data_IF_456774432457
#
_entry.id   IF_456774432457
#
_cell.length_a   1.000
_cell.length_b   1.000
_cell.length_c   1.000
_cell.angle_alpha   90.00
_cell.angle_beta   90.00
_cell.angle_gamma   90.00
#
_symmetry.space_group_name_H-M   'P 1'
#
loop_
_entity.id
_entity.type
_entity.pdbx_description
1 polymer ?
#
# COMPACT_ATOMS: atom_id res chain seq x y z
N UNK A 1 -14.27 39.52 29.51
CA UNK A 1 -14.15 38.11 28.77
C UNK A 1 -12.56 37.83 28.66
N UNK A 2 -12.04 37.00 28.72
CA UNK A 2 -10.38 37.18 28.40
C UNK A 2 -10.28 36.76 27.27
N UNK A 3 -9.51 37.46 25.92
CA UNK A 3 -9.67 37.11 24.31
C UNK A 3 -8.31 36.46 24.33
N UNK A 4 -7.91 35.81 25.48
CA UNK A 4 -6.43 34.77 24.94
C UNK A 4 -6.69 33.72 24.39
N UNK A 5 -7.67 33.23 24.07
CA UNK A 5 -8.08 31.82 23.19
C UNK A 5 -8.77 32.04 21.66
N UNK A 6 -8.51 31.46 20.91
CA UNK A 6 -8.95 31.57 19.50
C UNK A 6 -9.20 30.16 18.96
N UNK A 7 -10.24 29.93 18.18
CA UNK A 7 -10.47 28.83 17.51
C UNK A 7 -9.39 28.54 16.79
N UNK A 8 -9.15 27.31 16.33
CA UNK A 8 -8.15 27.01 15.08
C UNK A 8 -8.11 25.59 14.29
N UNK A 9 -9.04 25.42 13.53
CA UNK A 9 -9.33 24.23 13.28
C UNK A 9 -8.02 23.27 13.83
N UNK A 10 -8.78 22.01 13.89
CA UNK A 10 -7.71 21.06 14.34
C UNK A 10 -7.10 20.10 13.42
N UNK A 11 -7.18 19.82 11.88
CA UNK A 11 -6.33 19.21 11.18
C UNK A 11 -5.27 20.33 10.56
N UNK A 12 -5.68 21.75 10.83
CA UNK A 12 -4.89 23.00 10.57
C UNK A 12 -3.61 22.96 11.49
N UNK A 13 -4.06 22.67 12.84
CA UNK A 13 -2.91 22.53 13.89
C UNK A 13 -2.11 21.31 14.07
N UNK A 14 -2.63 20.33 13.11
CA UNK A 14 -1.50 19.33 13.15
C UNK A 14 -0.66 19.77 11.85
N UNK A 15 -1.46 20.11 10.85
CA UNK A 15 -0.25 19.98 9.61
C UNK A 15 0.64 21.02 9.97
N UNK A 16 0.32 22.35 10.64
CA UNK A 16 1.18 23.71 10.93
C UNK A 16 2.27 23.11 11.85
N UNK A 17 2.10 22.07 12.64
CA UNK A 17 3.36 21.21 13.81
C UNK A 17 3.69 20.56 13.00
N UNK A 18 3.48 19.59 12.52
CA UNK A 18 4.13 18.81 11.72
C UNK A 18 5.15 19.31 10.81
N UNK A 19 4.80 20.67 9.92
CA UNK A 19 5.80 21.36 9.11
C UNK A 19 6.68 21.55 10.06
N UNK A 20 6.61 22.25 11.05
CA UNK A 20 7.39 22.43 12.13
C UNK A 20 8.12 21.33 12.81
N UNK A 21 8.04 20.74 12.84
CA UNK A 21 8.66 19.55 13.90
C UNK A 21 9.45 19.22 12.17
N UNK A 22 9.36 19.07 10.89
CA UNK A 22 10.10 18.64 9.73
C UNK A 22 11.13 20.10 9.32
N UNK A 23 11.26 21.15 10.29
CA UNK A 23 12.07 22.51 9.91
C UNK A 23 11.23 23.54 8.75
N UNK A 24 10.44 23.44 8.40
CA UNK A 24 9.10 24.54 7.59
C UNK A 24 8.19 25.24 8.63
N UNK A 25 8.32 26.74 8.64
CA UNK A 25 7.68 27.43 8.75
C UNK A 25 6.26 28.05 7.63
N UNK A 26 5.37 27.69 8.44
CA UNK A 26 4.40 27.89 6.94
C UNK A 26 3.93 29.47 7.12
N UNK A 27 4.26 30.31 6.33
CA UNK A 27 3.76 31.86 5.88
C UNK A 27 2.45 31.31 5.02
N UNK A 28 1.11 32.24 5.85
CA UNK A 28 -0.16 32.72 4.46
C UNK A 28 0.18 33.89 3.62
N UNK A 29 0.24 33.69 2.20
CA UNK A 29 0.07 35.30 1.47
C UNK A 29 -0.43 34.90 0.00
N UNK A 30 -0.96 36.12 -0.71
CA UNK A 30 -2.06 35.92 -1.18
C UNK A 30 -0.77 36.29 -2.78
N UNK A 31 -0.05 36.16 -2.54
CA UNK A 31 0.99 36.44 -3.58
C UNK A 31 1.50 35.29 -4.63
N UNK A 32 1.32 34.21 -4.21
CA UNK A 32 1.94 32.96 -3.94
C UNK A 32 0.63 31.95 -4.07
N UNK A 33 0.33 30.30 -4.94
CA UNK A 33 -0.36 29.97 -4.59
C UNK A 33 0.30 28.57 -3.84
N UNK A 34 1.58 28.19 -3.86
CA UNK A 34 2.46 27.52 -3.16
C UNK A 34 4.26 28.39 -3.40
N UNK A 35 5.31 28.15 -2.43
CA UNK A 35 6.29 28.85 -3.15
C UNK A 35 7.33 27.91 -1.67
N UNK A 36 8.22 27.69 -1.71
CA UNK A 36 9.52 27.35 -0.86
C UNK A 36 10.36 27.82 -1.19
N UNK A 37 11.22 28.29 -0.13
CA UNK A 37 11.94 29.51 -0.33
C UNK A 37 13.39 28.91 -0.33
N UNK A 38 13.87 27.42 0.00
CA UNK A 38 15.43 27.07 0.02
C UNK A 38 15.84 26.95 1.34
N UNK A 39 15.26 27.82 2.53
CA UNK A 39 15.56 28.18 4.14
C UNK A 39 15.11 27.83 4.92
N UNK A 40 13.89 27.72 4.90
CA UNK A 40 12.84 27.48 6.16
C UNK A 40 11.12 27.69 5.93
N UNK A 41 11.08 28.70 5.09
CA UNK A 41 9.68 29.23 4.68
C UNK A 41 9.03 28.74 4.06
N UNK A 42 8.20 27.98 4.14
CA UNK A 42 7.07 27.34 2.99
C UNK A 42 5.63 28.09 3.02
N UNK A 43 5.66 28.88 1.94
CA UNK A 43 4.95 30.48 1.66
C UNK A 43 3.22 29.46 0.90
N UNK A 44 2.11 29.83 1.48
CA UNK A 44 0.93 28.86 0.91
C UNK A 44 -0.57 30.18 0.56
N UNK A 45 -0.93 29.71 -0.39
CA UNK A 45 -2.28 30.89 -0.33
C UNK A 45 -3.25 30.92 0.40
N UNK A 46 -3.82 31.80 0.94
CA UNK A 46 -4.77 32.60 1.68
C UNK A 46 -6.12 31.34 1.11
N UNK A 47 -6.99 31.28 2.05
CA UNK A 47 -8.26 30.65 2.19
C UNK A 47 -8.91 30.86 1.08
N UNK A 48 -8.76 32.59 0.46
CA UNK A 48 -9.91 33.23 -0.42
C UNK A 48 -9.46 32.34 -2.22
N UNK A 49 -8.11 31.61 -2.42
CA UNK A 49 -7.57 31.75 -3.20
C UNK A 49 -7.69 30.04 -3.68
N UNK A 50 -8.10 29.67 -2.52
CA UNK A 50 -8.15 27.92 -2.44
C UNK A 50 -9.65 27.60 -3.33
N UNK A 51 -9.45 26.39 -3.91
CA UNK A 51 -10.86 25.84 -4.33
C UNK A 51 -11.94 25.02 -3.09
N UNK A 52 -12.91 24.89 -3.59
CA UNK A 52 -14.31 24.77 -2.35
C UNK A 52 -13.54 23.26 -1.58
N UNK A 53 -13.08 22.46 -2.52
CA UNK A 53 -11.93 21.27 -2.09
C UNK A 53 -11.13 21.20 -1.17
N UNK A 54 -10.19 22.59 -1.26
CA UNK A 54 -8.80 22.81 -0.96
C UNK A 54 -9.13 22.70 0.82
N UNK A 55 -7.67 22.77 1.29
CA UNK A 55 -7.32 22.92 2.95
C UNK A 55 -6.27 23.09 2.96
N UNK A 56 -5.80 23.52 3.90
CA UNK A 56 -4.05 23.83 3.95
C UNK A 56 -3.64 22.83 4.59
N UNK A 57 -4.07 21.81 5.17
CA UNK A 57 -3.70 20.31 5.54
C UNK A 57 -3.25 19.46 4.29
N UNK A 58 -4.23 19.67 3.40
CA UNK A 58 -3.89 19.02 1.39
C UNK A 58 -2.42 20.03 1.34
N UNK A 59 -2.52 21.04 1.39
CA UNK A 59 -1.09 21.64 0.79
C UNK A 59 0.15 21.60 1.59
N UNK A 60 -0.10 21.34 2.58
CA UNK A 60 1.28 21.01 3.34
C UNK A 60 1.58 19.84 3.27
N UNK A 61 0.85 18.73 2.92
CA UNK A 61 1.14 17.61 2.60
C UNK A 61 1.55 17.48 1.01
N UNK A 62 0.83 18.33 -0.06
CA UNK A 62 1.40 18.35 -1.55
C UNK A 62 3.14 18.86 -1.09
N UNK A 63 2.83 19.87 -0.59
CA UNK A 63 4.73 20.19 -0.67
C UNK A 63 5.63 19.34 0.13
N UNK A 64 5.01 19.12 1.04
CA UNK A 64 6.20 17.73 1.59
C UNK A 64 6.54 16.35 0.87
N UNK A 65 5.49 16.20 -0.25
CA UNK A 65 5.77 15.12 -0.67
C UNK A 65 6.56 15.21 -1.72
N UNK A 66 6.79 17.41 -2.51
CA UNK A 66 7.76 17.52 -3.19
C UNK A 66 9.33 17.37 -2.84
N UNK A 67 9.16 17.92 -1.68
CA UNK A 67 10.50 17.52 -1.03
C UNK A 67 10.90 15.94 -0.15
N UNK A 68 9.95 15.55 -0.53
CA UNK A 68 10.38 14.05 -0.34
C UNK A 68 10.46 13.33 -1.97
N UNK A 69 10.30 13.66 -2.42
CA UNK A 69 10.38 13.14 -4.22
C UNK A 69 11.88 13.64 -4.59
N UNK A 70 11.74 14.89 -4.86
CA UNK A 70 13.07 15.76 -4.87
C UNK A 70 14.31 15.20 -4.34
N UNK A 71 13.75 14.85 -2.75
CA UNK A 71 15.12 13.97 -1.87
C UNK A 71 15.91 15.25 -1.07
N UNK A 72 16.92 15.18 -0.38
CA UNK A 72 17.11 16.16 0.70
C UNK A 72 17.47 17.48 -0.15
N UNK A 73 18.49 17.02 -1.14
CA UNK A 73 19.24 18.27 -1.22
C UNK A 73 18.08 19.52 -1.91
N UNK A 74 16.93 19.05 -2.53
CA UNK A 74 15.47 19.55 -2.71
C UNK A 74 15.58 20.97 -1.31
N UNK A 75 15.68 20.61 -0.60
CA UNK A 75 15.57 21.68 0.99
C UNK A 75 16.07 23.00 0.85
N UNK A 76 17.19 22.75 0.20
CA UNK A 76 17.87 24.57 -0.36
C UNK A 76 18.10 25.14 -1.26
N UNK A 77 16.62 24.54 -1.85
CA UNK A 77 16.61 25.20 -3.48
C UNK A 77 15.09 25.79 -3.33
N UNK A 78 15.35 26.85 -4.21
CA UNK A 78 13.66 27.31 -4.33
C UNK A 78 12.84 26.61 -4.88
N UNK A 79 11.72 26.81 -4.55
CA UNK A 79 10.53 25.50 -4.85
C UNK A 79 11.28 24.13 -5.28
N UNK A 80 12.12 23.35 -4.72
CA UNK A 80 12.37 22.26 -4.36
C UNK A 80 13.55 21.92 -5.75
N UNK A 81 13.88 23.18 -5.83
CA UNK A 81 14.51 22.91 -7.90
C UNK A 81 13.75 22.85 -8.76
N UNK A 82 12.31 22.78 -8.74
CA UNK A 82 11.96 22.85 -9.72
C UNK A 82 11.60 23.97 -10.85
N UNK A 83 11.29 23.54 -11.99
CA UNK A 83 11.55 24.80 -12.51
C UNK A 83 9.88 24.79 -13.63
N UNK A 84 9.10 25.64 -13.65
CA UNK A 84 7.81 25.48 -13.98
C UNK A 84 7.83 25.43 -15.91
N UNK A 85 9.03 25.13 -16.47
CA UNK A 85 9.41 24.85 -18.17
C UNK A 85 9.78 24.12 -19.36
N UNK A 86 10.04 22.86 -18.15
CA UNK A 86 9.85 21.50 -18.72
C UNK A 86 8.71 19.79 -18.05
N UNK A 87 9.08 19.16 -19.62
CA UNK A 87 8.15 18.21 -19.36
C UNK A 87 8.65 16.94 -17.96
N UNK A 88 9.87 17.83 -17.42
CA UNK A 88 10.64 16.64 -15.83
C UNK A 88 9.70 17.69 -15.00
N UNK A 89 8.88 18.56 -15.01
CA UNK A 89 8.52 19.14 -14.11
C UNK A 89 7.01 18.50 -13.68
N UNK A 90 6.53 17.92 -14.39
CA UNK A 90 4.99 17.05 -14.61
C UNK A 90 5.22 15.64 -14.28
N UNK A 91 6.70 14.99 -14.49
CA UNK A 91 6.96 13.71 -13.96
C UNK A 91 6.92 13.67 -12.56
N UNK A 92 7.55 14.83 -11.83
CA UNK A 92 7.50 14.93 -10.25
C UNK A 92 6.39 15.25 -9.53
N UNK A 93 5.69 16.16 -10.35
CA UNK A 93 4.48 16.42 -9.84
C UNK A 93 3.00 15.04 -10.07
N UNK A 94 3.25 14.38 -10.89
CA UNK A 94 2.90 12.90 -10.80
C UNK A 94 3.55 11.99 -9.75
N UNK A 95 4.75 12.18 -9.30
CA UNK A 95 5.29 11.48 -8.64
C UNK A 95 4.72 11.96 -7.30
N UNK A 96 4.69 12.91 -6.61
CA UNK A 96 4.21 14.03 -5.26
C UNK A 96 2.71 13.43 -5.62
N UNK A 97 2.09 13.40 -6.61
CA UNK A 97 0.66 13.02 -6.26
C UNK A 97 0.72 11.17 -5.94
N UNK A 98 1.74 11.03 -6.39
CA UNK A 98 1.56 8.89 -6.56
C UNK A 98 2.01 8.75 -4.71
N UNK A 99 2.61 9.66 -4.56
CA UNK A 99 3.46 9.57 -3.16
C UNK A 99 2.10 10.01 -1.89
N UNK A 100 1.46 10.95 -2.32
CA UNK A 100 0.29 11.64 -1.54
C UNK A 100 -0.50 10.73 -1.49
N UNK A 101 -1.34 10.02 -2.34
CA UNK A 101 -2.39 9.32 -2.34
C UNK A 101 -2.00 7.80 -1.61
N UNK A 102 -0.49 7.17 -2.04
CA UNK A 102 0.02 5.89 -1.13
C UNK A 102 0.07 6.79 0.38
N UNK A 103 0.38 7.42 0.68
CA UNK A 103 0.58 7.83 2.51
C UNK A 103 -0.77 8.23 2.70
N UNK A 104 -1.86 9.03 2.01
CA UNK A 104 -3.19 9.04 2.65
C UNK A 104 -3.91 7.66 2.62
N UNK A 105 -3.86 6.50 1.45
CA UNK A 105 -4.37 5.58 1.30
C UNK A 105 -4.57 4.89 2.71
N UNK A 106 -3.04 4.74 3.60
CA UNK A 106 -2.83 4.17 4.64
C UNK A 106 -3.61 4.53 6.09
N UNK A 107 -4.76 5.53 5.68
CA UNK A 107 -5.52 5.93 6.98
C UNK A 107 -6.77 6.72 6.67
N UNK A 108 -7.21 6.10 5.29
CA UNK A 108 -8.60 6.02 4.70
C UNK A 108 -8.76 7.61 4.15
N UNK A 109 -7.81 8.30 4.24
CA UNK A 109 -7.47 10.28 3.72
C UNK A 109 -7.39 10.05 2.10
N UNK A 110 -7.43 9.06 1.21
CA UNK A 110 -7.27 9.25 -0.31
C UNK A 110 -8.08 10.50 -0.68
N UNK A 111 -9.84 10.53 -0.38
CA UNK A 111 -10.04 11.68 -0.68
C UNK A 111 -10.27 12.92 -0.22
N UNK A 112 -10.11 13.10 0.97
CA UNK A 112 -9.49 14.14 2.12
C UNK A 112 -8.73 14.81 1.28
N UNK A 113 -7.18 13.79 0.90
CA UNK A 113 -5.77 14.83 1.20
C UNK A 113 -5.50 14.58 -0.66
N UNK A 114 -7.05 14.61 -1.27
CA UNK A 114 -6.98 14.74 -2.94
C UNK A 114 -6.47 16.07 -3.54
N UNK A 115 -5.89 16.01 -4.53
CA UNK A 115 -5.66 17.53 -5.29
C UNK A 115 -6.78 17.52 -6.26
N UNK A 116 -6.59 19.16 -6.27
CA UNK A 116 -7.51 19.73 -7.19
C UNK A 116 -7.36 20.34 -8.61
N UNK A 117 -8.45 21.30 -8.88
CA UNK A 117 -7.86 21.97 -9.97
C UNK A 117 -7.70 20.73 -11.22
N UNK A 118 -6.57 21.12 -12.68
CA UNK A 118 -5.97 20.40 -13.31
C UNK A 118 -5.19 19.01 -13.31
N UNK A 119 -4.77 18.85 -11.80
CA UNK A 119 -4.24 17.76 -11.91
C UNK A 119 -5.11 16.43 -11.18
N UNK A 120 -6.49 17.00 -10.63
CA UNK A 120 -8.00 16.05 -10.29
C UNK A 120 -8.26 14.53 -11.66
N UNK A 121 -7.58 14.94 -13.16
CA UNK A 121 -8.33 14.09 -13.52
C UNK A 121 -6.62 12.45 -13.25
N UNK A 122 -5.57 13.26 -13.05
CA UNK A 122 -4.58 12.22 -12.99
C UNK A 122 -4.85 11.58 -11.98
N UNK A 123 -4.94 12.47 -10.83
CA UNK A 123 -5.25 12.08 -9.28
C UNK A 123 -6.63 10.80 -9.06
N UNK A 124 -7.43 11.40 -9.53
CA UNK A 124 -8.85 10.20 -9.82
C UNK A 124 -8.65 8.69 -11.17
N UNK A 125 -7.80 9.05 -11.89
CA UNK A 125 -6.63 7.84 -12.58
C UNK A 125 -6.06 6.99 -11.85
N UNK A 126 -5.50 7.10 -10.32
CA UNK A 126 -4.61 6.61 -10.03
C UNK A 126 -4.85 5.45 -9.29
N UNK A 127 -4.24 4.46 -9.66
CA UNK A 127 -5.25 3.12 -9.45
C UNK A 127 -4.94 2.94 -7.41
N UNK A 128 -5.66 1.88 -7.24
CA UNK A 128 -5.74 1.45 -6.12
C UNK A 128 -4.30 1.29 -4.66
N UNK A 129 -3.52 0.91 -5.73
CA UNK A 129 -1.90 1.25 -5.36
C UNK A 129 -1.15 1.73 -6.24
N UNK A 130 -0.84 2.96 -5.54
CA UNK A 130 -0.27 3.94 -6.56
C UNK A 130 1.30 4.17 -6.73
N UNK A 131 1.71 2.92 -6.07
CA UNK A 131 3.05 3.15 -6.08
C UNK A 131 3.67 1.72 -6.60
N UNK A 132 2.69 0.31 -7.35
CA UNK A 132 2.64 -0.54 -7.73
C UNK A 132 3.51 -0.69 -9.34
N UNK A 133 4.34 -1.51 -9.59
CA UNK A 133 4.61 -1.08 -10.86
C UNK A 133 4.23 -1.32 -11.69
N UNK A 134 4.65 -0.56 -13.16
CA UNK A 134 3.95 0.08 -14.40
C UNK A 134 5.20 1.08 -14.73
N UNK A 135 4.38 1.66 -15.85
CA UNK A 135 4.95 2.35 -17.37
C UNK A 135 5.08 3.60 -17.12
N UNK A 136 4.35 3.97 -15.98
CA UNK A 136 3.93 5.25 -15.50
C UNK A 136 6.03 5.98 -15.16
N UNK A 137 6.37 6.87 -15.99
CA UNK A 137 8.46 7.32 -15.35
C UNK A 137 7.93 8.02 -13.64
N UNK A 138 6.59 8.22 -13.02
CA UNK A 138 6.80 9.29 -12.21
C UNK A 138 6.61 8.08 -10.72
N UNK A 139 6.52 6.65 -11.14
CA UNK A 139 6.79 5.53 -10.08
C UNK A 139 7.58 5.41 -9.38
N UNK A 140 9.08 4.70 -10.11
CA UNK A 140 10.57 4.71 -9.38
C UNK A 140 10.98 6.34 -8.73
N UNK A 141 10.15 7.47 -8.74
CA UNK A 141 10.38 8.75 -7.84
C UNK A 141 9.49 8.86 -6.67
N UNK A 142 8.35 8.22 -7.18
CA UNK A 142 7.14 8.32 -5.91
C UNK A 142 7.96 6.84 -4.10
N UNK A 143 8.42 6.03 -5.42
CA UNK A 143 8.64 4.77 -4.46
C UNK A 143 9.93 5.17 -3.82
N UNK A 144 10.54 6.19 -4.15
CA UNK A 144 12.23 7.20 -3.44
C UNK A 144 11.75 8.04 -2.65
N UNK A 145 10.46 8.51 -2.70
CA UNK A 145 9.91 9.50 -1.71
C UNK A 145 9.25 8.62 -0.34
N UNK A 146 8.24 7.37 -0.91
CA UNK A 146 7.70 6.25 0.60
C UNK A 146 8.67 6.14 1.26
N UNK A 147 10.15 5.74 0.67
CA UNK A 147 10.87 5.12 1.90
C UNK A 147 11.56 6.16 2.27
N UNK A 148 11.56 7.10 1.85
CA UNK A 148 11.96 8.40 2.79
C UNK A 148 11.15 8.88 4.19
N UNK A 149 9.71 8.67 3.41
CA UNK A 149 8.51 8.96 3.95
C UNK A 149 8.14 8.31 4.98
N UNK A 150 8.97 6.66 5.23
CA UNK A 150 8.22 5.91 6.22
C UNK A 150 9.56 5.02 6.65
N UNK A 151 10.74 5.51 6.26
CA UNK A 151 11.68 5.05 6.92
C UNK A 151 13.30 5.97 7.60
N UNK A 152 12.79 7.10 6.95
CA UNK A 152 13.77 8.28 6.93
C UNK A 152 13.31 9.20 8.27
N UNK A 153 13.93 10.42 8.71
CA UNK A 153 13.53 11.50 9.65
C UNK A 153 11.97 12.02 9.98
N UNK A 154 11.19 11.53 8.58
CA UNK A 154 10.14 12.31 8.54
C UNK A 154 9.14 11.38 9.18
N UNK A 155 9.37 10.07 9.26
CA UNK A 155 8.27 9.02 9.19
C UNK A 155 7.81 9.12 10.38
N UNK A 156 8.23 9.75 11.55
CA UNK A 156 7.42 9.53 12.80
C UNK A 156 6.38 10.95 12.40
N UNK A 157 6.74 12.10 11.69
CA UNK A 157 5.91 13.32 11.84
C UNK A 157 4.79 13.00 10.62
N UNK A 158 5.15 12.26 9.71
CA UNK A 158 3.73 12.16 9.13
C UNK A 158 3.42 11.08 9.12
N UNK A 159 3.35 10.07 9.99
CA UNK A 159 2.77 8.87 10.55
C UNK A 159 1.21 9.41 11.90
N UNK A 160 2.26 10.36 12.75
CA UNK A 160 1.44 11.13 13.89
C UNK A 160 -0.05 12.27 12.77
N UNK A 161 0.59 12.82 12.19
CA UNK A 161 -0.14 14.12 11.41
C UNK A 161 -1.33 12.87 10.58
N UNK A 162 -1.00 12.10 9.78
CA UNK A 162 -1.82 11.16 9.15
C UNK A 162 -3.05 10.40 9.82
N UNK A 163 -2.66 9.89 11.06
CA UNK A 163 -3.15 9.17 12.02
C UNK A 163 -3.93 10.29 12.56
N UNK A 164 -3.58 11.12 13.20
CA UNK A 164 -4.23 12.59 13.78
C UNK A 164 -5.61 12.78 12.70
N UNK A 165 -4.93 13.03 12.20
CA UNK A 165 -6.39 13.66 10.74
C UNK A 165 -6.95 12.28 10.54
N UNK A 166 -6.91 11.42 10.87
CA UNK A 166 -7.56 10.29 10.70
C UNK A 166 -8.67 9.82 11.59
N UNK A 167 -8.14 10.44 13.08
CA UNK A 167 -9.15 10.59 14.43
C UNK A 167 -9.94 11.22 13.99
N UNK A 168 -9.70 12.66 13.79
CA UNK A 168 -10.55 13.90 13.58
C UNK A 168 -11.72 13.50 12.20
N UNK A 169 -11.20 12.59 11.34
CA UNK A 169 -12.00 12.24 10.15
C UNK A 169 -13.08 11.30 10.80
N UNK A 170 -12.38 10.40 11.84
CA UNK A 170 -13.63 9.46 12.04
C UNK A 170 -14.51 9.82 12.96
N UNK A 171 -14.41 11.02 13.87
CA UNK A 171 -15.04 11.59 15.08
C UNK A 171 -16.07 12.98 13.91
N UNK A 172 -15.83 13.14 12.91
CA UNK A 172 -16.69 14.18 12.17
C UNK A 172 -17.59 13.37 11.51
N UNK A 173 -16.76 12.57 10.71
CA UNK A 173 -17.84 11.97 9.45
C UNK A 173 -19.26 11.37 9.70
N UNK A 174 -19.41 11.20 10.48
CA UNK A 174 -20.67 11.21 11.31
C UNK A 174 -21.84 12.13 10.97
N UNK A 175 -21.50 13.42 11.14
CA UNK A 175 -22.33 14.44 10.91
C UNK A 175 -21.35 15.25 9.63
N UNK A 176 -20.99 14.75 8.51
CA UNK A 176 -20.35 15.73 7.34
C UNK A 176 -21.84 15.79 6.64
N UNK A 177 -22.18 16.41 5.79
CA UNK A 177 -22.85 16.55 4.82
C UNK A 177 -22.27 15.58 3.71
N UNK A 178 -22.88 15.38 2.30
CA UNK A 178 -22.52 14.73 1.49
C UNK A 178 -21.64 15.34 0.66
N UNK A 179 -21.54 16.62 0.24
CA UNK A 179 -20.90 17.61 -0.30
C UNK A 179 -19.52 18.16 0.92
N UNK A 180 -19.63 17.41 1.61
CA UNK A 180 -18.31 18.41 2.49
C UNK A 180 -17.29 16.91 2.15
N UNK A 181 -16.01 17.79 2.35
CA UNK A 181 -14.93 16.73 2.00
C UNK A 181 -14.47 16.07 2.93
N UNK A 182 -15.34 15.41 4.03
CA UNK A 182 -15.12 14.81 5.61
C UNK A 182 -16.33 13.83 4.77
N UNK A 183 -16.70 13.69 3.98
CA UNK A 183 -18.11 12.59 3.78
C UNK A 183 -16.65 11.64 2.59
N UNK A 184 -15.60 11.89 2.20
CA UNK A 184 -14.93 11.30 1.51
C UNK A 184 -13.75 10.51 2.13
N UNK A 185 -13.62 10.55 3.25
CA UNK A 185 -12.92 9.62 3.92
C UNK A 185 -13.39 8.41 4.63
N UNK A 186 -12.65 7.31 4.64
CA UNK A 186 -12.79 5.80 4.64
C UNK A 186 -12.35 5.69 6.33
N UNK A 187 -13.26 4.27 6.87
CA UNK A 187 -13.33 4.44 8.03
C UNK A 187 -11.74 3.32 7.98
N UNK A 188 -10.57 3.25 9.30
CA UNK A 188 -9.46 2.99 9.21
C UNK A 188 -10.32 1.08 9.39
N UNK A 189 -9.68 0.13 8.82
CA UNK A 189 -9.91 -1.10 9.09
C UNK A 189 -9.55 -1.56 10.28
N UNK A 190 -10.49 -2.18 11.05
CA UNK A 190 -10.36 -2.63 12.47
C UNK A 190 -9.31 -3.28 12.81
N UNK A 191 -8.71 -3.82 12.23
CA UNK A 191 -7.14 -4.63 12.01
C UNK A 191 -6.23 -3.53 11.82
N UNK A 192 -6.02 -2.53 11.76
CA UNK A 192 -4.97 -1.45 11.27
C UNK A 192 -4.71 -1.29 9.87
N UNK A 193 -5.30 -2.55 9.24
CA UNK A 193 -4.94 -2.07 7.81
C UNK A 193 -5.60 -1.21 7.09
N UNK A 194 -5.11 -0.89 5.48
CA UNK A 194 -5.48 0.50 5.14
C UNK A 194 -6.74 -0.03 4.45
N UNK A 195 -7.96 0.83 4.13
CA UNK A 195 -9.55 0.33 3.87
C UNK A 195 -9.04 -0.10 2.56
N UNK A 196 -9.90 -0.84 1.99
CA UNK A 196 -10.05 -1.59 0.45
C UNK A 196 -10.60 -0.75 -0.24
N UNK A 197 -11.08 -1.37 -1.78
CA UNK A 197 -12.23 -1.67 -2.30
C UNK A 197 -13.76 -1.80 -1.29
N UNK A 198 -14.13 -0.73 -1.30
CA UNK A 198 -15.71 -0.55 -0.31
C UNK A 198 -17.08 -1.84 -1.00
N UNK A 199 -16.74 -2.35 -2.11
CA UNK A 199 -16.94 -3.22 -3.12
C UNK A 199 -17.30 -4.88 -2.13
N UNK A 200 -15.84 -4.72 -1.67
CA UNK A 200 -15.18 -5.93 -0.98
C UNK A 200 -15.65 -5.97 0.06
N UNK A 201 -16.08 -7.31 0.84
CA UNK A 201 -16.00 -7.74 2.19
C UNK A 201 -15.15 -8.97 2.92
N UNK A 202 -14.81 -8.37 3.83
CA UNK A 202 -13.70 -9.31 4.45
C UNK A 202 -13.81 -10.67 4.18
N UNK A 203 -14.58 -11.40 4.80
CA UNK A 203 -15.56 -12.90 4.42
C UNK A 203 -15.26 -13.41 3.31
N UNK A 204 -15.06 -12.54 1.94
CA UNK A 204 -15.18 -12.73 0.56
C UNK A 204 -13.61 -12.84 0.44
N UNK A 205 -12.56 -12.72 1.58
CA UNK A 205 -11.13 -12.93 0.82
C UNK A 205 -10.33 -13.71 1.01
N UNK A 206 -9.50 -14.24 0.29
CA UNK A 206 -8.53 -15.67 0.80
C UNK A 206 -7.94 -15.59 2.01
N UNK A 207 -7.90 -14.25 2.40
CA UNK A 207 -7.24 -14.52 3.97
C UNK A 207 -7.88 -14.67 4.29
N UNK A 208 -9.31 -14.99 4.82
CA UNK A 208 -10.41 -15.00 5.96
C UNK A 208 -10.87 -16.41 6.23
N UNK A 209 -10.39 -16.42 7.43
CA UNK A 209 -10.69 -18.05 7.87
C UNK A 209 -11.89 -18.21 8.66
N UNK A 210 -12.92 -18.48 8.25
CA UNK A 210 -14.04 -18.20 9.10
C UNK A 210 -14.03 -16.70 9.98
N UNK A 211 -13.94 -16.53 11.00
CA UNK A 211 -14.66 -15.22 11.43
C UNK A 211 -12.91 -14.65 11.92
N UNK A 212 -11.82 -15.20 11.32
CA UNK A 212 -10.40 -14.66 12.01
C UNK A 212 -9.88 -14.08 10.41
N UNK A 213 -8.88 -13.22 10.16
CA UNK A 213 -7.96 -12.42 9.12
C UNK A 213 -6.21 -13.41 9.61
N UNK A 214 -5.75 -14.01 8.39
CA UNK A 214 -4.70 -14.49 8.69
C UNK A 214 -3.57 -13.76 7.95
N UNK A 215 -4.46 -11.93 7.60
CA UNK A 215 -3.52 -11.30 7.02
C UNK A 215 -3.00 -10.33 8.31
N UNK A 216 -3.58 -10.31 9.47
CA UNK A 216 -3.35 -9.83 10.71
C UNK A 216 -3.35 -10.95 11.98
N UNK A 217 -2.79 -11.66 11.42
CA UNK A 217 -2.47 -12.81 12.47
C UNK A 217 -3.03 -13.09 13.51
N UNK A 218 -4.72 -13.92 12.59
CA UNK A 218 -5.14 -14.75 13.15
C UNK A 218 -6.28 -13.62 14.02
N UNK A 219 -6.25 -12.29 14.08
CA UNK A 219 -7.07 -11.46 14.35
C UNK A 219 -8.23 -11.41 14.26
N UNK A 220 -9.17 -11.41 15.15
CA UNK A 220 -10.87 -11.35 14.73
C UNK A 220 -11.61 -10.32 13.86
N UNK A 221 -12.76 -10.93 12.83
CA UNK A 221 -12.49 -10.80 11.66
C UNK A 221 -14.24 -10.52 11.99
N UNK A 222 -14.94 -9.44 11.95
CA UNK A 222 -16.05 -9.21 11.12
C UNK A 222 -16.41 -9.60 9.65
N UNK A 223 -16.97 -10.67 9.27
CA UNK A 223 -17.20 -11.12 7.92
C UNK A 223 -17.66 -9.93 7.00
N UNK A 224 -18.91 -9.08 7.43
CA UNK A 224 -19.49 -8.29 6.49
C UNK A 224 -18.87 -6.93 6.73
N UNK A 225 -17.62 -6.62 7.37
CA UNK A 225 -16.64 -5.26 7.27
C UNK A 225 -16.25 -5.08 5.61
N UNK A 226 -16.07 -4.24 5.31
CA UNK A 226 -15.55 -3.78 4.03
C UNK A 226 -14.36 -4.09 3.81
N UNK A 227 -13.49 -4.59 2.81
CA UNK A 227 -12.20 -5.42 3.08
C UNK A 227 -11.00 -4.32 2.71
N UNK A 228 -10.56 -4.56 3.08
CA UNK A 228 -8.64 -3.97 3.52
C UNK A 228 -7.93 -3.80 1.85
N UNK A 229 -7.15 -3.01 2.24
CA UNK A 229 -6.32 -2.77 0.95
C UNK A 229 -5.21 -4.24 0.31
N UNK A 230 -5.23 -5.08 1.31
CA UNK A 230 -4.65 -6.52 1.04
C UNK A 230 -5.81 -7.10 0.70
N UNK A 231 -7.47 -7.22 0.31
CA UNK A 231 -8.28 -8.23 0.00
C UNK A 231 -7.49 -9.06 -1.13
N UNK A 232 -7.68 -10.07 -1.17
CA UNK A 232 -7.40 -10.99 -2.43
C UNK A 232 -8.44 -12.29 -2.57
N UNK A 233 -9.13 -12.32 -4.08
CA UNK A 233 -10.33 -13.41 -4.36
C UNK A 233 -9.97 -14.82 -4.01
N UNK A 234 -11.00 -15.30 -3.17
CA UNK A 234 -10.85 -16.51 -2.77
C UNK A 234 -9.67 -17.30 -4.09
N UNK A 235 -8.87 -18.33 -3.26
CA UNK A 235 -8.28 -19.06 -4.31
C UNK A 235 -9.18 -20.77 -4.53
N UNK A 236 -8.69 -21.28 -6.16
CA UNK A 236 -9.49 -22.71 -6.45
C UNK A 236 -8.32 -23.27 -7.00
N UNK A 237 -8.72 -24.53 -7.01
CA UNK A 237 -7.45 -25.28 -7.83
C UNK A 237 -7.18 -24.76 -9.25
N UNK A 238 -8.27 -24.00 -9.54
CA UNK A 238 -8.01 -23.57 -10.69
C UNK A 238 -6.72 -22.70 -11.35
N UNK A 239 -6.38 -22.08 -10.00
CA UNK A 239 -5.30 -20.51 -10.43
C UNK A 239 -4.01 -21.39 -9.81
N UNK A 240 -3.53 -22.75 -9.54
CA UNK A 240 -2.78 -23.39 -9.36
C UNK A 240 -1.85 -22.83 -10.50
N UNK A 241 -2.21 -23.66 -11.82
CA UNK A 241 -1.42 -23.36 -13.13
C UNK A 241 -0.51 -22.42 -13.08
N UNK A 242 -1.48 -20.80 -12.83
CA UNK A 242 -0.46 -19.86 -12.59
C UNK A 242 0.47 -19.44 -11.57
N UNK A 243 -0.33 -19.79 -10.47
CA UNK A 243 0.47 -19.41 -8.87
C UNK A 243 1.53 -20.48 -8.98
N UNK A 244 1.35 -22.11 -8.92
CA UNK A 244 2.57 -22.25 -9.02
C UNK A 244 3.53 -22.57 -7.61
N UNK A 245 2.92 -21.38 -6.33
CA UNK A 245 3.70 -21.05 -5.44
C UNK A 245 3.94 -22.08 -4.90
N UNK A 246 3.20 -22.95 -3.79
CA UNK A 246 3.94 -24.11 -3.17
C UNK A 246 4.63 -25.10 -4.10
N UNK A 247 4.51 -25.27 -5.26
CA UNK A 247 5.47 -26.13 -6.25
C UNK A 247 7.21 -25.97 -6.79
N UNK A 248 7.31 -24.00 -6.63
CA UNK A 248 8.02 -23.68 -6.98
C UNK A 248 9.02 -22.90 -5.72
N UNK A 249 9.32 -21.67 -5.72
CA UNK A 249 10.41 -21.50 -4.32
C UNK A 249 10.14 -21.51 -2.95
N UNK A 250 8.80 -21.57 -3.00
CA UNK A 250 8.20 -21.42 -1.41
C UNK A 250 8.60 -22.31 -0.41
N UNK A 251 8.96 -23.40 -0.98
CA UNK A 251 9.14 -25.11 -0.12
C UNK A 251 10.49 -24.82 -0.43
N UNK A 252 11.34 -26.31 0.66
CA UNK A 252 12.37 -26.80 -0.21
C UNK A 252 12.73 -28.32 -0.59
N UNK A 253 11.52 -29.10 0.25
CA UNK A 253 10.90 -30.40 -0.35
C UNK A 253 9.38 -30.75 0.14
N UNK A 254 9.71 -31.76 -0.94
CA UNK A 254 8.37 -32.41 -0.55
C UNK A 254 8.74 -34.05 0.03
N UNK A 255 8.10 -34.29 1.33
CA UNK A 255 8.10 -35.57 1.96
C UNK A 255 7.14 -36.74 1.12
N UNK A 256 7.34 -37.53 1.33
CA UNK A 256 7.38 -39.06 0.21
C UNK A 256 7.47 -39.88 0.78
N UNK A 257 6.12 -41.23 0.67
CA UNK A 257 6.66 -42.39 1.06
C UNK A 257 7.29 -43.00 0.52
N UNK A 258 8.01 -43.89 0.77
CA UNK A 258 9.08 -43.78 -0.16
C UNK A 258 8.35 -45.48 -0.85
N UNK A 259 7.58 -46.11 -0.77
CA UNK A 259 6.73 -47.18 -1.11
C UNK A 259 5.37 -46.76 -1.46
N UNK A 260 5.34 -45.14 -1.79
CA UNK A 260 4.17 -44.35 -2.40
C UNK A 260 4.16 -44.87 -3.84
N UNK A 261 2.97 -44.68 -4.48
CA UNK A 261 2.46 -44.81 -5.79
C UNK A 261 3.50 -44.07 -6.57
N UNK A 262 3.53 -42.49 -6.23
CA UNK A 262 4.42 -41.78 -6.81
C UNK A 262 5.94 -42.63 -6.93
N UNK A 263 6.44 -42.81 -5.75
CA UNK A 263 8.15 -43.22 -5.45
C UNK A 263 8.14 -44.81 -6.55
N UNK A 264 7.36 -45.55 -7.07
CA UNK A 264 7.15 -46.74 -7.14
C UNK A 264 7.31 -46.43 -8.86
N UNK A 265 6.28 -45.10 -8.89
CA UNK A 265 6.15 -44.95 -10.23
C UNK A 265 7.35 -44.18 -11.75
N UNK A 266 8.28 -43.43 -10.20
CA UNK A 266 9.36 -42.38 -10.88
C UNK A 266 10.43 -42.63 -9.41
N UNK A 267 10.87 -43.41 -9.38
CA UNK A 267 12.09 -43.62 -8.84
C UNK A 267 13.29 -42.71 -8.79
N UNK A 268 13.34 -42.46 -9.98
CA UNK A 268 14.43 -41.21 -10.53
C UNK A 268 14.23 -39.92 -9.42
N UNK A 269 12.58 -40.25 -9.13
CA UNK A 269 12.59 -38.06 -8.89
C UNK A 269 12.83 -37.99 -7.33
N UNK A 270 13.25 -39.34 -6.60
CA UNK A 270 12.93 -39.31 -5.47
C UNK A 270 14.34 -39.47 -4.81
N UNK A 271 14.92 -38.41 -4.03
CA UNK A 271 15.95 -37.51 -3.08
C UNK A 271 15.96 -38.92 -2.05
N UNK A 272 16.52 -39.17 -0.89
CA UNK A 272 16.48 -39.85 0.39
C UNK A 272 17.86 -39.22 1.04
N UNK A 273 17.61 -38.44 2.52
CA UNK A 273 18.16 -37.94 2.98
C UNK A 273 18.14 -38.11 4.99
N UNK A 274 18.89 -37.65 5.67
CA UNK A 274 18.55 -38.07 7.25
C UNK A 274 16.90 -37.32 8.19
N UNK A 275 16.23 -36.94 6.80
CA UNK A 275 14.48 -36.41 7.40
C UNK A 275 13.59 -37.83 6.26
N UNK A 276 14.53 -38.43 5.77
CA UNK A 276 13.65 -39.67 5.02
C UNK A 276 13.44 -39.09 3.12
N UNK A 277 12.99 -40.36 2.58
CA UNK A 277 12.02 -39.58 1.50
C UNK A 277 11.35 -38.53 0.61
N UNK A 278 11.86 -37.84 0.14
CA UNK A 278 11.03 -36.65 -0.35
C UNK A 278 11.51 -36.38 -1.82
N UNK A 279 10.51 -35.54 -2.63
CA UNK A 279 10.96 -34.95 -3.92
C UNK A 279 11.88 -33.45 -3.73
N UNK A 280 13.17 -33.49 -3.88
CA UNK A 280 13.93 -32.46 -3.91
C UNK A 280 13.62 -30.89 -5.70
N UNK A 281 14.24 -29.86 -5.04
CA UNK A 281 13.63 -28.74 -5.75
C UNK A 281 14.77 -28.12 -6.77
N UNK A 282 15.35 -28.74 -7.59
CA UNK A 282 16.42 -28.13 -8.26
C UNK A 282 16.20 -26.74 -8.64
N UNK A 283 16.91 -25.71 -8.25
CA UNK A 283 16.65 -24.35 -8.64
C UNK A 283 15.37 -23.64 -8.04
N UNK A 284 14.96 -24.38 -7.11
CA UNK A 284 13.96 -24.07 -6.62
C UNK A 284 12.73 -24.71 -6.72
N UNK A 285 12.28 -25.30 -7.54
CA UNK A 285 10.98 -25.95 -8.03
C UNK A 285 11.01 -27.35 -8.17
N UNK A 286 9.96 -28.14 -7.85
CA UNK A 286 9.76 -29.10 -7.62
C UNK A 286 10.03 -30.18 -8.95
N UNK A 287 11.08 -31.17 -8.66
CA UNK A 287 11.81 -32.17 -9.90
C UNK A 287 9.93 -32.97 -10.57
N UNK A 288 8.89 -32.88 -9.85
CA UNK A 288 7.32 -33.62 -10.45
C UNK A 288 6.92 -32.46 -11.30
N UNK A 289 7.25 -30.98 -11.60
CA UNK A 289 6.76 -29.99 -12.38
C UNK A 289 7.20 -29.98 -13.67
N UNK A 290 6.05 -30.03 -14.45
CA UNK A 290 6.24 -29.15 -16.00
C UNK A 290 7.04 -28.52 -16.01
N UNK A 291 8.03 -27.86 -16.88
CA UNK A 291 8.49 -26.40 -16.87
C UNK A 291 8.56 -26.41 -18.51
N UNK A 292 8.80 -25.11 -19.03
CA UNK A 292 9.38 -24.06 -18.69
C UNK A 292 9.22 -22.84 -17.91
N UNK A 293 8.17 -21.89 -18.73
CA UNK A 293 7.81 -20.74 -17.61
C UNK A 293 6.40 -20.82 -17.51
N UNK A 294 5.51 -21.78 -17.85
CA UNK A 294 4.38 -21.96 -17.34
C UNK A 294 3.42 -22.98 -18.39
N UNK A 295 2.57 -23.97 -17.97
CA UNK A 295 2.39 -23.75 -16.35
C UNK A 295 2.53 -24.72 -15.28
N UNK A 296 2.29 -24.34 -14.22
CA UNK A 296 3.12 -25.14 -13.18
C UNK A 296 2.09 -26.12 -12.54
N UNK A 297 2.04 -26.98 -13.54
CA UNK A 297 1.59 -28.55 -13.38
C UNK A 297 2.08 -29.86 -12.93
N UNK A 298 1.98 -30.72 -11.83
CA UNK A 298 2.64 -31.68 -11.78
C UNK A 298 2.41 -32.73 -13.10
N UNK A 299 3.46 -33.23 -13.13
CA UNK A 299 3.79 -34.28 -14.64
C UNK A 299 3.12 -35.54 -13.71
N UNK A 300 2.99 -36.06 -12.53
CA UNK A 300 2.59 -36.98 -12.43
C UNK A 300 1.25 -36.59 -11.23
N UNK A 301 0.00 -35.43 -11.41
CA UNK A 301 -1.10 -35.28 -10.75
C UNK A 301 -1.56 -36.31 -10.05
N UNK A 302 -1.97 -37.37 -10.73
CA UNK A 302 -3.09 -38.36 -10.29
C UNK A 302 -2.50 -39.42 -8.80
N UNK A 303 -1.00 -39.05 -9.24
CA UNK A 303 0.01 -40.01 -7.86
C UNK A 303 0.01 -38.86 -7.08
N UNK A 304 0.18 -37.94 -6.80
CA UNK A 304 0.85 -36.44 -5.74
C UNK A 304 0.79 -37.23 -4.28
N UNK A 305 1.90 -37.20 -3.57
CA UNK A 305 2.00 -37.47 -2.22
C UNK A 305 0.77 -36.80 -1.40
N UNK A 306 0.53 -37.35 -0.20
CA UNK A 306 -0.63 -36.70 0.61
C UNK A 306 -0.01 -35.29 0.94
N UNK A 307 0.88 -34.88 1.43
CA UNK A 307 1.45 -33.42 1.31
C UNK A 307 1.09 -32.82 0.30
N UNK A 308 0.81 -32.84 -1.23
CA UNK A 308 0.24 -32.31 -2.03
C UNK A 308 -0.91 -32.55 -2.73
N UNK A 309 -1.52 -33.43 -2.14
CA UNK A 309 -2.74 -34.05 -2.76
C UNK A 309 -3.71 -33.38 -1.36
N UNK A 310 -3.52 -33.52 -0.27
CA UNK A 310 -3.98 -33.10 1.02
C UNK A 310 -4.04 -31.12 1.09
N UNK A 311 -3.46 -30.81 0.77
CA UNK A 311 -2.86 -29.04 0.40
C UNK A 311 -4.22 -28.68 0.68
N UNK A 312 -4.67 -28.15 1.25
CA UNK A 312 -5.49 -26.91 1.70
C UNK A 312 -5.31 -25.59 0.76
N UNK A 313 -6.32 -25.92 -0.75
CA UNK A 313 -6.23 -24.56 -1.45
C UNK A 313 -6.48 -22.97 -0.74
N UNK A 314 -5.62 -22.36 -0.93
CA UNK A 314 -6.54 -20.66 0.33
C UNK A 314 -5.96 -21.18 1.73
N UNK A 315 -6.15 -22.45 1.93
CA UNK A 315 -5.16 -22.48 3.22
C UNK A 315 -4.14 -21.74 3.96
N UNK A 316 -3.75 -21.99 5.31
CA UNK A 316 -2.95 -20.71 5.87
C UNK A 316 -1.34 -21.58 4.97
N UNK A 317 -1.16 -22.54 4.72
CA UNK A 317 0.04 -22.75 4.47
C UNK A 317 0.31 -22.46 2.53
N UNK A 318 -1.26 -22.50 1.89
CA UNK A 318 -1.24 -22.05 0.67
C UNK A 318 -0.63 -20.53 0.37
N UNK A 319 -1.42 -19.42 1.39
CA UNK A 319 -1.02 -18.12 1.76
C UNK A 319 0.56 -17.93 1.59
N UNK A 320 0.66 -18.28 3.09
CA UNK A 320 2.30 -18.07 2.88
C UNK A 320 3.29 -18.98 2.39
N UNK A 321 3.11 -19.77 1.24
CA UNK A 321 3.80 -20.49 0.35
C UNK A 321 3.59 -18.77 -1.22
N UNK A 322 2.61 -18.16 -1.18
CA UNK A 322 2.06 -17.36 -1.67
C UNK A 322 3.03 -15.98 -1.40
N UNK A 323 2.78 -15.63 -0.28
CA UNK A 323 3.84 -14.25 0.01
C UNK A 323 4.91 -14.90 0.26
N UNK A 324 5.83 -15.85 0.28
CA UNK A 324 7.37 -15.85 0.09
C UNK A 324 7.65 -15.81 -1.35
N UNK A 325 6.82 -16.01 -2.06
CA UNK A 325 7.13 -15.73 -3.54
C UNK A 325 6.35 -14.70 -4.40
N UNK A 326 6.32 -13.98 -3.46
CA UNK A 326 5.87 -12.37 -3.91
C UNK A 326 4.21 -12.42 -5.03
N UNK A 327 3.45 -13.12 -4.72
CA UNK A 327 1.87 -13.46 -5.18
C UNK A 327 1.32 -12.92 -4.55
N UNK A 328 1.03 -12.91 -2.71
CA UNK A 328 -0.11 -12.46 -2.20
C UNK A 328 0.77 -11.05 -1.06
N UNK A 329 0.21 -10.45 -0.60
CA UNK A 329 0.36 -9.40 -0.10
C UNK A 329 0.94 -9.64 1.55
#
# INVERSE_FOLDING_TARGET
MSRDHRYVDPVDLIWLRTAGRLGMRVVRSDDVFASWDGAGTLTLSTPEHFDPDDSLAQMILHELCHALVMGPRAMKRVDWGLENVDDRHLVHEHACHRLQAALADRHGLRGFMGVTTQWRPYWDALPAHPLAPGDDPAIPLAQDGWRRATQGPWAEALEDALAATAAVAAAVRPFAPEDSLWARTRAPHPLGLPPGDPDKRCGGCAWAHGERCLQADGAALDPAWPACSRFEPPLTEADCPACGACCRQAYHQVPVDADGPLARAHPDWVAEDAHGAHLPRPEGFCVALQRPEAPYLCAAYALRPASCRDFEVGGAHCLTARRRVGLSA
#
